data_IF_169706652498
#
_entry.id   IF_169706652498
#
_cell.length_a   1.000
_cell.length_b   1.000
_cell.length_c   1.000
_cell.angle_alpha   90.00
_cell.angle_beta   90.00
_cell.angle_gamma   90.00
#
_symmetry.space_group_name_H-M   'P 1'
#
loop_
_entity.id
_entity.type
_entity.pdbx_description
1 polymer ?
#
# COMPACT_ATOMS: atom_id res chain seq x y z
N UNK A 1 -30.48 -49.10 42.56
CA UNK A 1 -29.44 -47.94 41.52
C UNK A 1 -29.62 -46.86 42.74
N UNK A 2 -28.72 -46.07 43.62
CA UNK A 2 -29.00 -44.92 44.13
C UNK A 2 -29.01 -43.76 43.44
N UNK A 3 -30.08 -42.83 43.56
CA UNK A 3 -29.64 -42.08 42.81
C UNK A 3 -29.13 -40.57 43.87
N UNK A 4 -28.03 -40.30 43.80
CA UNK A 4 -27.95 -39.52 44.51
C UNK A 4 -28.79 -38.20 43.85
N UNK A 5 -29.45 -37.71 44.37
CA UNK A 5 -30.57 -36.33 44.14
C UNK A 5 -29.72 -35.26 45.05
N UNK A 6 -28.18 -34.49 43.83
CA UNK A 6 -27.26 -33.47 44.54
C UNK A 6 -28.39 -32.82 45.64
N UNK A 7 -27.44 -32.15 46.62
CA UNK A 7 -28.76 -31.32 47.45
C UNK A 7 -28.53 -30.08 47.15
N UNK A 8 -29.37 -29.29 47.00
CA UNK A 8 -29.81 -27.72 46.76
C UNK A 8 -28.27 -26.65 46.42
N UNK A 9 -27.77 -27.38 47.71
CA UNK A 9 -26.35 -26.16 47.86
C UNK A 9 -25.44 -26.85 46.16
N UNK A 10 -25.13 -28.20 46.55
CA UNK A 10 -24.23 -28.47 45.17
C UNK A 10 -24.84 -28.15 43.67
N UNK A 11 -26.33 -27.74 43.84
CA UNK A 11 -26.45 -27.39 42.18
C UNK A 11 -26.23 -26.27 42.26
N UNK A 12 -26.49 -25.44 43.44
CA UNK A 12 -26.13 -24.15 43.60
C UNK A 12 -24.61 -23.60 42.89
N UNK A 13 -23.47 -24.26 43.61
CA UNK A 13 -22.27 -23.99 43.43
C UNK A 13 -21.80 -24.40 41.76
N UNK A 14 -22.57 -25.56 41.27
CA UNK A 14 -22.50 -26.27 40.04
C UNK A 14 -22.78 -24.56 39.16
N UNK A 15 -23.84 -24.36 39.52
CA UNK A 15 -24.44 -23.04 38.51
C UNK A 15 -23.44 -22.02 38.47
N UNK A 16 -22.96 -21.53 39.45
CA UNK A 16 -21.98 -20.59 39.73
C UNK A 16 -21.24 -20.81 38.93
N UNK A 17 -20.29 -21.46 38.95
CA UNK A 17 -19.22 -21.79 38.76
C UNK A 17 -19.44 -22.25 37.31
N UNK A 18 -20.27 -22.68 36.80
CA UNK A 18 -20.62 -22.66 34.80
C UNK A 18 -20.89 -21.18 34.56
N UNK A 19 -21.54 -20.21 35.13
CA UNK A 19 -21.55 -18.75 35.11
C UNK A 19 -20.20 -18.57 34.58
N UNK A 20 -19.47 -18.58 35.50
CA UNK A 20 -17.94 -18.01 35.92
C UNK A 20 -17.22 -18.66 34.81
N UNK A 21 -17.51 -20.10 34.08
CA UNK A 21 -16.90 -20.39 33.24
C UNK A 21 -17.37 -19.43 31.82
N UNK A 22 -18.49 -19.42 31.51
CA UNK A 22 -19.61 -18.96 30.57
C UNK A 22 -18.65 -16.91 30.34
N UNK A 23 -18.59 -16.29 31.84
CA UNK A 23 -18.29 -14.98 31.56
C UNK A 23 -16.69 -14.83 31.15
N UNK A 24 -16.07 -15.76 31.67
CA UNK A 24 -14.58 -16.10 31.68
C UNK A 24 -14.29 -16.35 29.90
N UNK A 25 -14.97 -17.10 29.19
CA UNK A 25 -14.90 -17.61 28.06
C UNK A 25 -15.47 -16.53 26.79
N UNK A 26 -16.32 -15.89 27.04
CA UNK A 26 -16.97 -14.60 26.55
C UNK A 26 -15.77 -13.49 26.75
N UNK A 27 -15.40 -13.06 28.03
CA UNK A 27 -14.34 -11.59 28.02
C UNK A 27 -13.01 -12.41 27.32
N UNK A 28 -12.74 -13.58 26.99
CA UNK A 28 -11.52 -14.22 26.36
C UNK A 28 -11.75 -14.02 24.97
N UNK A 29 -13.09 -14.28 24.38
CA UNK A 29 -13.41 -14.03 23.15
C UNK A 29 -13.49 -12.42 22.53
N UNK A 30 -14.23 -11.24 23.29
CA UNK A 30 -13.87 -10.32 23.46
C UNK A 30 -12.36 -9.83 23.17
N UNK A 31 -11.55 -10.07 23.75
CA UNK A 31 -10.12 -9.76 23.97
C UNK A 31 -9.40 -10.43 22.92
N UNK A 32 -9.69 -11.86 22.61
CA UNK A 32 -9.43 -11.86 21.11
C UNK A 32 -9.91 -11.68 19.56
N UNK A 33 -11.24 -11.18 20.08
CA UNK A 33 -11.96 -10.40 19.20
C UNK A 33 -11.09 -8.64 18.74
N UNK A 34 -11.18 -8.15 19.36
CA UNK A 34 -10.23 -6.85 19.97
C UNK A 34 -9.07 -6.66 19.43
N UNK A 35 -8.04 -7.63 19.78
CA UNK A 35 -6.71 -7.95 19.38
C UNK A 35 -6.69 -8.31 17.85
N UNK A 36 -7.94 -9.17 17.22
CA UNK A 36 -7.58 -9.15 15.63
C UNK A 36 -8.24 -8.38 14.93
N UNK A 37 -9.40 -7.44 15.51
CA UNK A 37 -9.90 -6.10 14.90
C UNK A 37 -8.51 -4.66 15.43
N UNK A 38 -7.90 -4.83 15.79
CA UNK A 38 -6.52 -3.89 16.14
C UNK A 38 -5.40 -4.61 15.24
N UNK A 39 -5.08 -5.80 15.06
CA UNK A 39 -4.27 -6.42 14.07
C UNK A 39 -4.66 -5.43 12.48
N UNK A 40 -6.05 -5.86 12.22
CA UNK A 40 -6.58 -5.61 10.94
C UNK A 40 -6.49 -4.01 10.62
N UNK A 41 -6.60 -3.09 11.91
CA UNK A 41 -6.82 -1.98 11.57
C UNK A 41 -5.09 -1.68 11.84
N UNK A 42 -4.31 -2.15 12.06
CA UNK A 42 -2.92 -1.43 12.54
C UNK A 42 -2.64 -2.42 10.31
N UNK A 43 -2.55 -3.17 9.75
CA UNK A 43 -2.42 -3.71 8.72
C UNK A 43 -3.08 -3.09 7.55
N UNK A 44 -3.97 -2.38 7.63
CA UNK A 44 -4.69 -1.28 6.66
C UNK A 44 -4.04 -0.01 6.94
N UNK A 45 -3.49 0.34 8.21
CA UNK A 45 -2.98 1.55 8.33
C UNK A 45 -1.62 1.58 7.87
N UNK A 46 -1.18 0.51 7.58
CA UNK A 46 0.00 0.33 6.82
C UNK A 46 0.07 0.82 5.48
N UNK A 47 -0.76 -0.33 4.82
CA UNK A 47 -1.34 -0.24 3.26
C UNK A 47 -1.31 1.53 3.12
N UNK A 48 -2.34 2.21 3.92
CA UNK A 48 -2.86 3.88 3.61
C UNK A 48 -1.29 4.83 3.45
N UNK A 49 -0.53 4.56 4.59
CA UNK A 49 0.86 5.11 4.71
C UNK A 49 1.74 4.92 3.82
N UNK A 50 1.87 3.56 3.40
CA UNK A 50 2.56 2.97 2.12
C UNK A 50 2.25 3.33 0.36
N UNK A 51 0.63 3.38 0.33
CA UNK A 51 0.20 4.49 -0.78
C UNK A 51 0.43 5.76 -0.63
N UNK A 52 0.29 6.46 0.31
CA UNK A 52 0.14 7.85 0.28
C UNK A 52 1.60 8.41 0.41
N UNK A 53 2.65 7.73 0.73
CA UNK A 53 3.93 7.76 0.48
C UNK A 53 4.26 7.53 -1.16
N UNK A 54 3.92 6.72 -1.73
CA UNK A 54 4.52 6.27 -3.10
C UNK A 54 3.46 7.51 -4.15
N UNK A 55 2.81 8.27 -3.77
CA UNK A 55 1.37 9.45 -3.99
C UNK A 55 1.69 10.11 -4.30
N UNK A 56 3.09 10.44 -3.02
CA UNK A 56 3.43 12.07 -3.01
C UNK A 56 5.31 11.77 -3.58
N UNK A 57 5.49 10.86 -4.10
CA UNK A 57 6.75 10.78 -4.91
C UNK A 57 6.64 11.73 -5.61
N UNK A 58 7.11 13.36 -5.70
CA UNK A 58 7.55 14.53 -6.42
C UNK A 58 7.54 13.63 -7.98
N UNK A 59 6.74 14.38 -8.96
CA UNK A 59 7.23 14.08 -10.31
C UNK A 59 8.28 14.26 -10.47
N UNK A 60 9.09 12.80 -11.19
CA UNK A 60 10.70 13.18 -11.76
C UNK A 60 10.48 13.80 -12.95
N UNK A 61 11.59 14.35 -12.90
CA UNK A 61 11.07 15.97 -13.63
C UNK A 61 11.87 15.11 -15.20
N UNK A 62 10.97 15.73 -16.78
CA UNK A 62 10.95 15.12 -17.30
C UNK A 62 9.86 13.57 -17.34
N UNK A 63 9.40 13.24 -16.52
CA UNK A 63 7.92 12.58 -16.73
C UNK A 63 6.89 12.71 -16.43
N UNK A 64 6.01 12.55 -17.46
CA UNK A 64 4.69 13.35 -17.25
C UNK A 64 3.94 12.24 -17.72
N UNK A 65 2.88 12.21 -17.36
CA UNK A 65 1.86 10.67 -17.29
C UNK A 65 2.57 8.87 -17.53
N UNK A 66 3.15 9.11 -16.15
CA UNK A 66 4.06 7.91 -16.10
C UNK A 66 5.23 7.66 -17.41
N UNK A 67 5.18 8.13 -18.83
CA UNK A 67 5.99 8.47 -19.44
C UNK A 67 7.43 9.35 -19.22
N UNK A 68 8.61 8.43 -19.62
CA UNK A 68 9.99 9.50 -19.30
C UNK A 68 10.73 10.04 -20.89
N UNK A 69 10.58 11.41 -20.67
CA UNK A 69 11.23 12.12 -22.04
C UNK A 69 12.78 12.16 -21.36
N UNK A 70 13.84 11.33 -22.42
CA UNK A 70 15.36 11.79 -22.50
C UNK A 70 15.56 12.23 -23.47
N UNK A 71 15.85 13.40 -23.95
CA UNK A 71 16.81 14.16 -24.96
C UNK A 71 18.19 13.88 -24.48
N UNK A 72 18.95 13.64 -24.96
CA UNK A 72 20.42 13.40 -24.85
C UNK A 72 20.92 13.67 -26.85
N UNK A 73 21.88 14.74 -26.37
CA UNK A 73 22.98 15.10 -27.16
C UNK A 73 24.37 14.76 -27.14
N UNK A 74 25.11 15.15 -28.59
CA UNK A 74 26.60 14.77 -28.80
C UNK A 74 27.59 15.60 -27.32
N UNK A 75 28.36 14.86 -26.69
CA UNK A 75 28.61 16.31 -25.98
C UNK A 75 29.59 17.25 -26.19
N UNK A 76 30.05 16.98 -27.37
CA UNK A 76 31.08 18.47 -28.14
C UNK A 76 30.31 18.50 -29.59
N UNK A 77 29.58 19.89 -28.94
CA UNK A 77 28.95 20.78 -30.44
C UNK A 77 29.49 21.18 -30.99
N UNK A 78 29.71 21.09 -32.42
CA UNK A 78 31.12 21.85 -32.74
C UNK A 78 30.27 22.45 -34.22
N UNK A 79 29.95 23.55 -34.53
CA UNK A 79 29.26 24.34 -35.22
C UNK A 79 29.52 24.20 -36.79
N UNK A 80 30.53 23.02 -37.06
CA UNK A 80 29.90 22.91 -38.60
C UNK A 80 29.65 20.91 -39.17
N UNK A 81 29.29 20.93 -37.91
CA UNK A 81 28.16 19.44 -38.07
C UNK A 81 27.25 18.96 -37.61
N UNK A 82 26.30 18.31 -38.22
CA UNK A 82 25.21 17.94 -37.82
C UNK A 82 25.22 17.24 -36.43
N UNK A 83 24.30 18.19 -35.59
CA UNK A 83 24.07 17.45 -34.28
C UNK A 83 22.77 16.46 -34.30
N UNK A 84 23.70 15.20 -33.78
CA UNK A 84 22.81 13.71 -33.45
C UNK A 84 21.90 14.14 -32.20
N UNK A 85 20.46 14.06 -32.02
CA UNK A 85 19.85 14.18 -30.86
C UNK A 85 19.24 12.81 -30.94
N UNK A 86 19.42 12.06 -29.72
CA UNK A 86 18.33 11.12 -29.66
C UNK A 86 17.29 11.30 -28.11
N UNK A 87 16.20 11.06 -28.76
CA UNK A 87 14.67 10.89 -27.92
C UNK A 87 14.65 9.99 -27.41
N UNK A 88 14.65 9.64 -26.29
CA UNK A 88 13.85 8.29 -25.91
C UNK A 88 12.62 8.49 -24.75
N UNK A 89 11.93 7.64 -25.47
CA UNK A 89 10.76 7.90 -24.46
C UNK A 89 10.36 6.12 -23.65
N UNK A 90 10.36 6.65 -22.11
CA UNK A 90 10.42 5.25 -21.59
C UNK A 90 8.59 4.88 -21.03
N UNK A 91 8.10 4.24 -21.37
CA UNK A 91 6.77 3.75 -20.59
C UNK A 91 7.35 3.46 -18.85
N UNK A 92 7.09 3.91 -17.74
CA UNK A 92 7.41 3.57 -16.66
C UNK A 92 6.21 2.67 -16.07
N UNK A 93 5.12 2.94 -16.82
CA UNK A 93 4.10 2.33 -16.46
C UNK A 93 3.88 0.94 -17.07
N UNK A 94 3.18 -0.28 -16.29
CA UNK A 94 2.79 -1.66 -15.99
C UNK A 94 2.20 -1.80 -17.58
N UNK A 95 1.40 -0.69 -17.82
CA UNK A 95 0.08 -1.07 -18.95
C UNK A 95 1.16 -0.57 -20.27
N UNK A 96 0.47 -0.88 -21.27
CA UNK A 96 0.68 -0.70 -22.52
C UNK A 96 -0.19 0.95 -22.75
N UNK A 97 0.99 2.23 -23.31
CA UNK A 97 0.42 3.84 -23.40
C UNK A 97 1.44 3.88 -24.86
N UNK A 98 -0.18 4.29 -25.68
CA UNK A 98 0.24 4.36 -27.09
C UNK A 98 0.19 6.55 -27.10
N UNK A 99 1.81 6.81 -27.44
CA UNK A 99 2.46 8.05 -27.37
C UNK A 99 2.63 8.39 -29.09
N UNK A 100 2.31 9.83 -29.20
CA UNK A 100 2.26 10.30 -29.98
C UNK A 100 3.11 11.66 -29.75
N UNK A 101 4.35 12.02 -30.49
CA UNK A 101 4.75 13.05 -30.72
C UNK A 101 4.58 13.99 -31.93
N UNK A 102 3.70 15.30 -31.10
CA UNK A 102 3.24 16.06 -32.33
C UNK A 102 3.71 17.46 -32.13
N UNK A 103 4.26 18.28 -33.06
CA UNK A 103 4.76 19.92 -32.95
C UNK A 103 6.08 20.03 -31.35
N UNK A 104 7.27 19.10 -32.08
CA UNK A 104 8.41 19.54 -31.38
C UNK A 104 8.91 20.70 -31.55
N UNK A 105 9.71 21.21 -30.57
CA UNK A 105 10.33 23.07 -30.68
C UNK A 105 11.85 22.31 -30.05
N UNK A 106 13.32 22.53 -30.81
CA UNK A 106 14.07 22.40 -30.25
C UNK A 106 14.79 23.76 -30.57
N UNK A 107 15.04 24.51 -28.95
CA UNK A 107 15.60 26.18 -28.21
C UNK A 107 16.62 25.28 -28.02
N UNK A 108 17.87 26.45 -28.73
CA UNK A 108 19.50 26.20 -28.18
C UNK A 108 19.72 27.64 -27.88
N UNK A 109 19.65 27.58 -26.57
CA UNK A 109 20.09 28.93 -25.63
C UNK A 109 21.94 29.05 -25.45
N UNK A 110 22.32 29.89 -25.64
CA UNK A 110 23.76 30.40 -25.83
C UNK A 110 23.89 30.79 -24.18
N UNK A 111 24.93 29.81 -23.59
CA UNK A 111 25.84 29.35 -21.80
C UNK A 111 26.35 30.89 -22.46
#
# INVERSE_FOLDING_TARGET
MKYYTRSPEEWRKRDEEKERQRRARFNARRRSLLFLLANLALAFSMLVVVRIYISRRPPIPGVVDGLQVVIKAEDEIISSKPLDVKVWIYNRDPGEKKVTISEYHFEIMRG
#
